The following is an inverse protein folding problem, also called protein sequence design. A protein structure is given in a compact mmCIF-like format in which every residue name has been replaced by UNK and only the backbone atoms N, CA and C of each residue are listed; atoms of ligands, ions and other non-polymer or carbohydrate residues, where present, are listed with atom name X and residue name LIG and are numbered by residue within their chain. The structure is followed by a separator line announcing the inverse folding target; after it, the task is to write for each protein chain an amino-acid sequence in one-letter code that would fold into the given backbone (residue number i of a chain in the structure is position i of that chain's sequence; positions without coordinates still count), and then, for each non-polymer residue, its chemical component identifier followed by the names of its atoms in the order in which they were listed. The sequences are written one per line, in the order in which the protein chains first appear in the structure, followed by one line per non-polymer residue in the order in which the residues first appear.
data_IF_115906096491
#
_entry.id   IF_115906096491
#
_cell.length_a   1.000
_cell.length_b   1.000
_cell.length_c   1.000
_cell.angle_alpha   90.00
_cell.angle_beta   90.00
_cell.angle_gamma   90.00
#
_symmetry.space_group_name_H-M   'P 1'
#
loop_
_entity.id
_entity.type
_entity.pdbx_description
1 polymer ?
#
# COMPACT_ATOMS: atom_id res chain seq x y z
N UNK A 1 11.50 25.19 -31.13
CA UNK A 1 11.62 25.30 -29.89
C UNK A 1 10.72 25.03 -29.45
N UNK A 2 9.16 24.95 -29.79
CA UNK A 2 7.68 25.35 -29.16
C UNK A 2 7.63 23.71 -28.96
N UNK A 3 8.21 23.02 -29.90
CA UNK A 3 7.88 21.31 -30.30
C UNK A 3 8.70 20.75 -28.74
N UNK A 4 9.73 21.20 -28.75
CA UNK A 4 10.61 20.77 -27.85
C UNK A 4 10.20 20.71 -26.72
N UNK A 5 9.59 22.20 -26.19
CA UNK A 5 9.26 22.22 -25.02
C UNK A 5 7.81 21.11 -24.50
N UNK A 6 6.77 20.92 -25.66
CA UNK A 6 6.05 20.16 -25.46
C UNK A 6 6.29 18.41 -25.69
N UNK A 7 7.26 18.18 -25.98
CA UNK A 7 7.98 17.20 -26.61
C UNK A 7 8.49 17.05 -24.53
N UNK A 8 9.29 17.67 -24.58
CA UNK A 8 9.41 17.46 -22.80
C UNK A 8 8.50 17.29 -21.39
N UNK A 9 7.40 18.67 -21.85
CA UNK A 9 7.12 18.24 -20.44
C UNK A 9 5.86 17.13 -20.75
N UNK A 10 5.94 16.48 -21.86
CA UNK A 10 4.76 15.05 -22.30
C UNK A 10 6.04 14.35 -21.88
N UNK A 11 7.32 14.10 -22.05
CA UNK A 11 8.16 13.04 -21.39
C UNK A 11 8.47 12.90 -19.71
N UNK A 12 8.29 14.31 -19.50
CA UNK A 12 8.64 14.61 -17.44
C UNK A 12 6.61 13.99 -17.19
N UNK A 13 5.72 14.39 -17.71
CA UNK A 13 4.57 13.80 -17.40
C UNK A 13 4.07 12.46 -17.49
N UNK A 14 5.13 11.49 -18.21
CA UNK A 14 5.16 10.27 -18.60
C UNK A 14 6.02 9.56 -17.23
N UNK A 15 6.98 10.26 -17.20
CA UNK A 15 7.90 9.93 -16.18
C UNK A 15 7.49 10.05 -14.73
N UNK A 16 6.76 11.18 -14.67
CA UNK A 16 6.41 11.00 -13.25
C UNK A 16 5.17 10.14 -13.08
N UNK A 17 3.98 9.74 -14.22
CA UNK A 17 2.82 9.14 -13.84
C UNK A 17 3.41 7.37 -13.48
N UNK A 18 4.18 7.06 -14.67
CA UNK A 18 5.18 5.82 -14.63
C UNK A 18 6.01 5.41 -13.06
N UNK A 19 6.57 6.63 -12.61
CA UNK A 19 7.42 6.14 -11.45
C UNK A 19 6.46 6.19 -10.43
N UNK A 20 5.28 7.37 -10.29
CA UNK A 20 4.80 7.35 -9.20
C UNK A 20 3.76 5.89 -9.21
N UNK A 21 2.87 5.49 -10.26
CA UNK A 21 2.60 4.35 -10.43
C UNK A 21 3.46 3.33 -9.74
N UNK A 22 4.86 3.26 -10.50
CA UNK A 22 6.00 1.99 -9.87
C UNK A 22 6.00 2.27 -8.33
N UNK A 23 6.36 3.27 -7.46
CA UNK A 23 6.78 3.19 -6.40
C UNK A 23 5.33 3.15 -5.29
N UNK A 24 4.09 3.29 -5.95
CA UNK A 24 2.74 3.04 -4.85
C UNK A 24 3.37 3.27 -3.23
N UNK A 25 3.49 4.93 -3.27
CA UNK A 25 4.00 5.32 -2.12
C UNK A 25 2.48 5.09 -1.48
N UNK A 26 2.79 4.22 -0.47
CA UNK A 26 1.25 4.64 0.81
C UNK A 26 1.67 5.50 1.74
N UNK A 27 1.44 6.90 1.03
CA UNK A 27 1.39 7.87 2.01
C UNK A 27 -0.07 8.00 2.30
N UNK A 28 -0.25 8.60 3.20
CA UNK A 28 -1.28 8.93 3.66
C UNK A 28 -2.04 8.88 2.80
N UNK A 29 -2.77 8.70 1.42
CA UNK A 29 -3.66 9.63 0.92
C UNK A 29 -4.08 8.06 -0.12
N UNK A 30 -5.18 8.46 -0.45
CA UNK A 30 -5.75 7.49 -1.36
C UNK A 30 -5.55 7.23 -2.75
N UNK A 31 -4.79 5.72 -3.01
CA UNK A 31 -4.63 5.72 -4.46
C UNK A 31 -5.08 4.83 -4.98
N UNK A 32 -5.21 4.85 -6.59
CA UNK A 32 -5.76 4.29 -7.24
C UNK A 32 -4.65 3.14 -8.24
N UNK A 33 -4.96 2.28 -8.45
CA UNK A 33 -4.09 1.35 -8.83
C UNK A 33 -4.38 0.71 -10.15
N UNK A 34 -4.28 0.33 -11.20
CA UNK A 34 -4.38 -0.05 -12.66
C UNK A 34 -3.45 -1.38 -12.30
N UNK A 35 -3.84 -2.41 -12.42
CA UNK A 35 -3.15 -3.65 -13.16
C UNK A 35 -1.91 -3.79 -12.64
N UNK A 36 -1.75 -3.21 -10.68
CA UNK A 36 -1.01 -3.81 -9.90
C UNK A 36 -0.15 -4.68 -9.68
N UNK A 37 1.23 -5.31 -10.22
CA UNK A 37 1.85 -6.44 -9.88
C UNK A 37 3.13 -5.80 -9.38
N UNK A 38 3.35 -6.89 -8.24
CA UNK A 38 4.57 -7.06 -7.25
C UNK A 38 4.45 -6.57 -6.26
N UNK A 39 5.58 -6.57 -5.05
CA UNK A 39 5.18 -6.80 -3.82
C UNK A 39 5.76 -5.04 -3.42
N UNK A 40 5.38 -4.95 -2.68
CA UNK A 40 5.52 -3.30 -1.81
C UNK A 40 6.19 -3.80 -0.17
N UNK A 41 7.18 -3.11 0.31
CA UNK A 41 7.45 -3.11 1.72
C UNK A 41 7.29 -1.94 2.08
N UNK A 42 6.94 -1.60 3.32
CA UNK A 42 7.08 -0.19 4.33
C UNK A 42 7.52 -0.89 5.63
N UNK A 43 8.26 0.00 6.18
CA UNK A 43 9.19 -0.38 7.69
C UNK A 43 8.55 0.75 8.26
N UNK A 44 7.80 0.14 9.55
CA UNK A 44 7.64 1.04 10.55
C UNK A 44 7.84 0.54 12.20
N UNK A 45 8.56 1.73 12.26
CA UNK A 45 9.28 1.66 13.62
C UNK A 45 8.96 2.08 15.10
N UNK A 46 8.95 0.98 16.05
CA UNK A 46 8.43 1.33 17.06
C UNK A 46 9.80 1.64 17.99
N UNK A 47 9.54 2.67 19.09
CA UNK A 47 10.52 3.14 19.88
C UNK A 47 9.99 2.97 21.01
N UNK A 48 9.50 2.95 21.66
CA UNK A 48 7.93 3.16 22.81
C UNK A 48 7.64 0.88 23.03
N UNK A 49 7.42 1.03 24.25
CA UNK A 49 6.90 -0.02 25.06
C UNK A 49 5.43 -0.19 25.12
N UNK A 50 5.17 -0.85 24.80
CA UNK A 50 3.35 -1.31 24.96
C UNK A 50 2.46 -0.07 23.98
N UNK A 51 2.96 0.45 22.73
CA UNK A 51 2.52 1.01 21.77
C UNK A 51 2.32 0.25 20.72
N UNK A 52 0.71 0.24 20.54
CA UNK A 52 0.30 -0.51 19.18
C UNK A 52 0.49 0.55 17.94
N UNK A 53 1.08 -0.22 17.31
CA UNK A 53 1.23 0.03 15.60
C UNK A 53 0.57 -0.63 14.24
N UNK A 54 0.04 -0.01 13.14
CA UNK A 54 0.04 -0.47 12.37
C UNK A 54 -0.77 0.35 11.15
N UNK A 55 -1.60 0.12 10.35
CA UNK A 55 -2.39 0.70 9.58
C UNK A 55 -4.05 0.37 9.93
N UNK A 56 -4.33 1.79 9.22
CA UNK A 56 -5.87 1.23 8.99
C UNK A 56 -6.24 1.40 7.59
N UNK A 57 -7.54 1.36 7.50
CA UNK A 57 -7.61 2.31 6.07
C UNK A 57 -8.60 1.17 5.11
N UNK A 58 -8.85 1.69 3.96
CA UNK A 58 -9.70 0.59 2.92
C UNK A 58 -9.14 0.17 1.36
N UNK A 59 -9.69 -0.64 0.88
CA UNK A 59 -9.76 -1.07 0.12
C UNK A 59 -11.01 -1.26 -1.02
N UNK A 60 -11.21 -0.50 -2.47
CA UNK A 60 -12.15 -0.77 -2.90
C UNK A 60 -11.72 -1.44 -4.46
N UNK A 61 -12.02 -2.86 -4.31
CA UNK A 61 -11.39 -4.07 -5.72
C UNK A 61 -12.57 -3.81 -6.38
N UNK A 62 -11.98 -3.35 -8.10
CA UNK A 62 -12.50 -4.06 -9.22
C UNK A 62 -12.23 -5.20 -10.19
N UNK A 63 -10.25 -5.55 -9.73
CA UNK A 63 -10.27 -6.56 -10.14
C UNK A 63 -8.72 -7.06 -9.69
N UNK A 64 -8.60 -8.64 -9.99
CA UNK A 64 -7.19 -9.10 -9.55
C UNK A 64 -7.32 -9.20 -7.86
N UNK A 65 -6.26 -9.11 -7.24
CA UNK A 65 -5.98 -8.96 -5.78
C UNK A 65 -4.97 -8.12 -5.01
N UNK A 66 -4.91 -8.05 -3.89
CA UNK A 66 -3.44 -7.57 -3.16
C UNK A 66 -3.69 -7.81 -1.89
N UNK A 67 -2.61 -8.87 -1.21
CA UNK A 67 -2.65 -9.18 0.17
C UNK A 67 -1.70 -8.22 0.69
N UNK A 68 -2.19 -7.79 2.04
CA UNK A 68 -1.36 -7.41 2.85
C UNK A 68 -1.36 -7.77 4.21
N UNK A 69 0.19 -7.97 4.10
CA UNK A 69 0.50 -8.69 5.61
C UNK A 69 1.57 -7.98 6.75
N UNK A 70 1.34 -7.88 7.89
CA UNK A 70 1.94 -7.14 8.68
C UNK A 70 2.89 -7.91 9.35
N UNK A 71 3.96 -7.85 9.67
CA UNK A 71 5.34 -8.53 10.04
C UNK A 71 5.98 -8.11 11.36
N UNK A 72 6.15 -9.01 12.29
CA UNK A 72 7.01 -8.27 13.49
C UNK A 72 8.29 -8.04 12.95
N UNK A 73 9.18 -7.59 13.87
CA UNK A 73 10.91 -7.52 13.93
C UNK A 73 11.21 -8.61 14.08
N UNK A 74 10.72 -10.37 14.06
CA UNK A 74 11.55 -11.46 14.19
C UNK A 74 11.50 -11.77 12.92
N UNK A 75 10.27 -11.40 11.95
CA UNK A 75 9.85 -11.67 10.93
C UNK A 75 8.20 -12.55 10.90
N UNK A 76 7.79 -12.59 11.92
CA UNK A 76 6.90 -13.59 12.01
C UNK A 76 5.57 -12.63 11.53
N UNK A 77 4.47 -13.41 10.63
CA UNK A 77 3.32 -12.50 10.38
C UNK A 77 1.83 -12.57 11.84
N UNK A 78 2.50 -11.31 12.08
CA UNK A 78 1.09 -10.89 12.86
C UNK A 78 -0.41 -11.04 12.38
N UNK A 79 -0.14 -10.26 11.39
CA UNK A 79 -1.85 -10.54 10.91
C UNK A 79 -1.94 -10.15 9.15
N UNK A 80 -2.60 -10.71 9.00
CA UNK A 80 -2.84 -10.67 7.38
C UNK A 80 -4.41 -9.95 6.83
N UNK A 81 -4.30 -9.65 5.50
CA UNK A 81 -6.11 -9.46 5.13
C UNK A 81 -5.62 -9.63 3.32
N UNK A 82 -6.88 -9.63 2.98
CA UNK A 82 -7.01 -9.69 1.24
C UNK A 82 -7.96 -9.08 0.95
N UNK A 83 -7.67 -8.01 -0.12
CA UNK A 83 -8.66 -7.29 -0.89
C UNK A 83 -8.49 -7.78 -1.79
N UNK A 84 -9.88 -8.36 -2.89
CA UNK A 84 -10.46 -9.11 -3.82
C UNK A 84 -11.63 -9.51 -3.63
N UNK A 85 -11.98 -9.18 -5.01
CA UNK A 85 -13.82 -9.11 -5.30
C UNK A 85 -14.34 -10.25 -5.07
N UNK A 86 -15.62 -10.41 -4.07
CA UNK A 86 -15.55 -11.80 -4.27
C UNK A 86 -17.13 -11.15 -4.16
N UNK A 87 -18.05 -12.21 -5.39
CA UNK A 87 -19.01 -11.62 -6.23
C UNK A 87 -19.64 -9.98 -6.34
N UNK A 88 -20.48 -9.31 -5.85
CA UNK A 88 -20.15 -8.04 -6.13
C UNK A 88 -20.04 -6.94 -4.90
N UNK A 89 -19.14 -7.91 -4.17
CA UNK A 89 -18.32 -7.07 -2.93
C UNK A 89 -16.90 -6.59 -3.11
N UNK A 90 -16.68 -6.08 -3.13
CA UNK A 90 -15.10 -5.03 -3.60
C UNK A 90 -14.68 -4.32 -2.61
N UNK A 91 -15.76 -3.87 -1.62
CA UNK A 91 -15.09 -2.93 -0.44
C UNK A 91 -14.94 -3.49 0.77
N UNK A 92 -13.67 -3.52 1.51
CA UNK A 92 -13.17 -3.85 2.36
C UNK A 92 -12.83 -2.32 3.27
N UNK A 93 -13.34 -3.11 4.78
CA UNK A 93 -12.09 -2.24 5.84
C UNK A 93 -10.68 -3.04 6.21
N UNK A 94 -9.97 -2.51 6.09
CA UNK A 94 -8.66 -2.68 6.46
C UNK A 94 -8.09 -2.73 7.85
N UNK A 95 -7.87 -3.20 8.54
CA UNK A 95 -7.39 -3.05 9.86
C UNK A 95 -6.16 -4.30 10.60
N UNK A 96 -5.04 -3.56 10.26
CA UNK A 96 -3.57 -4.22 10.66
C UNK A 96 -2.61 -3.71 11.86
N UNK A 97 -3.33 -4.02 12.95
CA UNK A 97 -2.95 -3.55 14.04
C UNK A 97 -2.26 -4.40 14.70
N UNK A 98 -1.05 -4.90 15.52
CA UNK A 98 -0.46 -5.49 16.08
C UNK A 98 0.91 -4.94 16.45
N UNK A 99 0.98 -5.71 17.45
CA UNK A 99 2.64 -5.88 17.98
C UNK A 99 2.68 -4.56 19.23
N UNK A 100 3.42 -5.06 20.36
CA UNK A 100 3.37 -3.94 21.53
C UNK A 100 4.82 -3.66 21.86
N UNK A 101 5.59 -4.50 21.60
CA UNK A 101 7.23 -4.21 21.59
C UNK A 101 7.92 -3.64 20.33
N UNK A 102 9.04 -3.24 20.96
CA UNK A 102 9.64 -2.02 20.33
C UNK A 102 10.70 -2.85 19.15
N UNK A 103 10.88 -2.43 18.21
CA UNK A 103 11.28 -2.78 17.06
C UNK A 103 10.91 -2.60 15.22
N UNK A 104 11.59 -2.60 14.46
CA UNK A 104 10.82 -2.43 13.28
C UNK A 104 9.89 -3.89 12.74
N UNK A 105 8.67 -3.03 12.29
CA UNK A 105 7.64 -3.68 11.30
C UNK A 105 7.57 -3.22 10.18
N UNK A 106 7.34 -4.71 9.10
CA UNK A 106 6.77 -4.48 7.84
C UNK A 106 5.77 -5.02 7.73
N UNK A 107 5.10 -3.90 6.62
CA UNK A 107 4.19 -3.89 6.16
C UNK A 107 4.31 -4.76 4.72
N UNK A 108 3.97 -5.67 3.85
CA UNK A 108 4.43 -6.33 2.94
C UNK A 108 3.04 -6.34 1.94
N UNK A 109 2.34 -5.62 1.00
CA UNK A 109 1.83 -5.83 0.30
C UNK A 109 2.05 -6.31 -1.12
N UNK A 110 1.67 -7.34 -1.38
CA UNK A 110 1.42 -8.03 -2.45
C UNK A 110 0.45 -7.38 -3.44
N UNK A 111 0.50 -7.51 -4.51
CA UNK A 111 0.02 -7.02 -5.70
C UNK A 111 -0.40 -7.75 -7.20
N UNK A 112 -1.45 -8.94 -7.08
CA UNK A 112 -1.15 -9.69 -8.48
C UNK A 112 -2.88 -8.90 -9.29
N UNK A 113 -2.51 -8.04 -10.26
CA UNK A 113 -2.93 -7.38 -11.36
C UNK A 113 -4.15 -6.79 -10.52
N UNK A 114 -3.89 -5.99 -9.50
CA UNK A 114 -4.83 -5.27 -8.85
C UNK A 114 -5.32 -3.78 -9.37
N UNK A 115 -6.25 -4.42 -9.61
CA UNK A 115 -7.08 -2.53 -9.87
C UNK A 115 -7.97 -1.84 -8.86
N UNK A 116 -8.29 -0.93 -8.61
CA UNK A 116 -8.58 -0.44 -7.65
C UNK A 116 -8.47 0.68 -7.03
N UNK A 117 -8.97 1.12 -5.30
CA UNK A 117 -8.15 1.82 -4.30
C UNK A 117 -7.69 1.26 -3.36
N UNK A 118 -6.60 1.64 -2.70
CA UNK A 118 -6.00 1.47 -1.86
C UNK A 118 -5.42 2.58 -0.94
N UNK A 119 -6.29 2.53 0.43
CA UNK A 119 -6.19 3.91 1.08
C UNK A 119 -5.83 3.04 2.40
N UNK A 120 -4.67 3.74 2.93
CA UNK A 120 -3.66 3.17 3.77
C UNK A 120 -3.29 4.19 5.14
N UNK A 121 -3.50 4.41 6.39
CA UNK A 121 -2.68 4.98 7.39
C UNK A 121 -2.54 4.53 8.26
N UNK A 122 -0.97 4.83 8.56
CA UNK A 122 -0.65 4.64 9.76
C UNK A 122 -1.20 5.19 10.90
N UNK A 123 -1.32 3.97 11.86
CA UNK A 123 -1.67 4.06 13.04
C UNK A 123 -0.86 4.00 14.11
N UNK A 124 -0.74 4.58 15.35
CA UNK A 124 -0.12 4.48 16.85
C UNK A 124 -1.18 4.89 18.32
N UNK A 125 -1.09 3.99 18.80
CA UNK A 125 -1.89 3.89 20.27
C UNK A 125 -1.08 3.68 21.34
#
# INVERSE_FOLDING_TARGET
VRLLLIALVAALALLYVTLGLRFGYVTLTPTWLVNAQGQNRYTLEVYEEGQRVGYRGRCEVQSGQAVLRLLAPDGRQIVGRTCQKVGDRGDWTLHLVGGRQPGRYQLVVDFDAYTGLLDLSETRD
#
